data_IF_643556317572
#
_entry.id   IF_643556317572
#
_cell.length_a   1.000
_cell.length_b   1.000
_cell.length_c   1.000
_cell.angle_alpha   90.00
_cell.angle_beta   90.00
_cell.angle_gamma   90.00
#
_symmetry.space_group_name_H-M   'P 1'
#
loop_
_entity.id
_entity.type
_entity.pdbx_description
1 polymer ?
#
# COMPACT_ATOMS: atom_id res chain seq x y z
N UNK A 1 15.81 -25.46 -10.29
CA UNK A 1 15.55 -24.22 -9.53
C UNK A 1 16.42 -23.54 -8.95
N UNK A 2 17.45 -24.25 -7.13
CA UNK A 2 17.97 -23.64 -6.75
C UNK A 2 19.27 -23.80 -7.51
N UNK A 3 19.68 -24.41 -8.17
CA UNK A 3 21.21 -24.39 -9.09
C UNK A 3 21.30 -23.14 -10.00
N UNK A 4 20.20 -22.83 -10.73
CA UNK A 4 19.79 -21.96 -11.39
C UNK A 4 19.95 -20.42 -10.89
N UNK A 5 19.56 -20.31 -9.75
CA UNK A 5 19.64 -19.06 -8.92
C UNK A 5 21.13 -18.83 -8.32
N UNK A 6 21.64 -19.43 -8.33
CA UNK A 6 23.15 -18.99 -7.67
C UNK A 6 23.79 -19.01 -8.72
N UNK A 7 23.79 -19.72 -9.78
CA UNK A 7 24.58 -19.10 -11.24
C UNK A 7 24.00 -18.05 -11.24
N UNK A 8 22.93 -17.53 -11.94
CA UNK A 8 22.29 -16.36 -11.95
C UNK A 8 22.79 -15.00 -11.21
N UNK A 9 22.89 -15.88 -10.08
CA UNK A 9 23.41 -14.61 -8.90
C UNK A 9 25.18 -14.13 -9.18
N UNK A 10 25.99 -15.23 -9.35
CA UNK A 10 27.29 -15.05 -9.63
C UNK A 10 27.64 -14.29 -10.34
N UNK A 11 26.71 -14.67 -11.85
CA UNK A 11 27.05 -13.77 -13.08
C UNK A 11 26.79 -12.43 -12.43
N UNK A 12 25.30 -11.88 -11.96
CA UNK A 12 24.90 -10.67 -11.78
C UNK A 12 26.06 -9.99 -11.08
N UNK A 13 26.60 -10.36 -9.62
CA UNK A 13 27.98 -9.70 -9.08
C UNK A 13 29.01 -9.76 -9.62
N UNK A 14 29.40 -10.51 -10.81
CA UNK A 14 30.12 -10.15 -11.42
C UNK A 14 30.27 -8.85 -12.43
N UNK A 15 29.37 -8.65 -13.10
CA UNK A 15 28.87 -7.71 -13.86
C UNK A 15 28.82 -6.33 -13.37
N UNK A 16 27.97 -6.43 -12.07
CA UNK A 16 28.07 -5.63 -10.87
C UNK A 16 29.38 -5.03 -10.12
N UNK A 17 30.65 -6.00 -10.08
CA UNK A 17 31.84 -5.47 -10.56
C UNK A 17 32.18 -4.07 -11.73
N UNK A 18 31.92 -4.37 -12.65
CA UNK A 18 32.17 -3.90 -13.52
C UNK A 18 31.04 -2.51 -13.99
N UNK A 19 29.84 -3.10 -13.62
CA UNK A 19 28.79 -1.95 -13.85
C UNK A 19 28.11 -1.77 -12.83
N UNK A 20 28.46 -0.71 -11.34
CA UNK A 20 27.98 -0.61 -10.11
C UNK A 20 26.37 0.12 -10.40
N UNK A 21 26.45 0.89 -11.15
CA UNK A 21 24.93 1.77 -11.62
C UNK A 21 24.46 1.02 -12.14
N UNK A 22 23.97 -0.43 -12.36
CA UNK A 22 23.28 -0.96 -13.41
C UNK A 22 21.80 -1.83 -12.89
N UNK A 23 20.42 -0.31 -12.61
CA UNK A 23 19.53 -1.04 -12.03
C UNK A 23 18.80 -2.35 -12.28
N UNK A 24 19.12 -3.44 -13.35
CA UNK A 24 18.11 -4.11 -13.57
C UNK A 24 19.12 -5.21 -12.94
N UNK A 25 20.01 -5.15 -12.49
CA UNK A 25 20.82 -6.03 -11.97
C UNK A 25 20.17 -6.42 -10.42
N UNK A 26 20.18 -5.14 -10.11
CA UNK A 26 19.70 -4.99 -8.30
C UNK A 26 18.17 -5.65 -7.89
N UNK A 27 17.00 -5.68 -9.54
CA UNK A 27 16.05 -6.14 -9.34
C UNK A 27 15.90 -7.69 -9.57
N UNK A 28 16.61 -7.93 -10.33
CA UNK A 28 16.97 -9.35 -10.64
C UNK A 28 17.08 -10.18 -9.18
N UNK A 29 18.36 -9.62 -8.15
CA UNK A 29 18.74 -9.77 -7.39
C UNK A 29 18.11 -10.02 -6.29
N UNK A 30 17.38 -8.89 -5.72
CA UNK A 30 16.28 -8.70 -5.12
C UNK A 30 15.45 -10.19 -5.62
N UNK A 31 14.70 -10.34 -6.40
CA UNK A 31 14.18 -11.53 -6.73
C UNK A 31 14.08 -13.11 -6.79
N UNK A 32 15.77 -13.17 -6.82
CA UNK A 32 16.72 -13.99 -6.51
C UNK A 32 16.64 -14.32 -4.90
N UNK A 33 16.85 -13.36 -4.16
CA UNK A 33 17.07 -13.14 -2.81
C UNK A 33 15.55 -13.70 -1.84
N UNK A 34 14.57 -12.68 -2.79
CA UNK A 34 12.67 -12.83 -2.28
C UNK A 34 13.01 -14.68 -2.25
N UNK A 35 12.92 -15.11 -3.86
CA UNK A 35 12.39 -16.54 -4.01
C UNK A 35 13.43 -17.83 -2.83
N UNK A 36 14.27 -17.06 -2.82
CA UNK A 36 15.59 -17.97 -1.52
C UNK A 36 14.87 -17.90 0.25
N UNK A 37 13.72 -17.26 0.16
CA UNK A 37 13.66 -16.78 1.17
C UNK A 37 14.23 -15.29 2.17
N UNK A 38 15.48 -14.96 1.73
CA UNK A 38 16.24 -13.69 1.78
C UNK A 38 15.39 -12.55 1.74
N UNK A 39 14.32 -12.56 2.88
CA UNK A 39 13.39 -10.95 2.44
C UNK A 39 14.69 -9.33 2.71
N UNK A 40 15.45 -9.75 3.75
CA UNK A 40 16.26 -8.32 4.65
C UNK A 40 17.18 -8.23 3.21
N UNK A 41 18.09 -8.94 2.55
CA UNK A 41 19.09 -9.36 1.60
C UNK A 41 17.83 -8.59 0.21
N UNK A 42 17.09 -9.01 -0.30
CA UNK A 42 15.75 -8.80 -1.27
C UNK A 42 15.44 -7.05 -1.55
N UNK A 43 15.36 -6.77 0.21
CA UNK A 43 14.86 -5.59 0.19
C UNK A 43 16.31 -4.31 0.36
N UNK A 44 17.68 -4.75 0.50
CA UNK A 44 18.38 -4.37 0.62
C UNK A 44 18.85 -4.03 -1.30
N UNK A 45 18.70 -5.19 -2.07
CA UNK A 45 19.04 -4.97 -3.35
C UNK A 45 17.96 -3.64 -4.14
N UNK A 46 16.45 -3.99 -3.63
CA UNK A 46 15.19 -3.06 -3.64
C UNK A 46 15.55 -1.75 -3.44
N UNK A 47 16.34 -1.18 -2.56
CA UNK A 47 16.91 0.06 -1.96
C UNK A 47 17.61 0.33 -2.92
N UNK A 48 19.08 -0.52 -3.20
CA UNK A 48 20.10 0.08 -4.36
C UNK A 48 19.24 0.40 -5.65
N UNK A 49 18.59 -0.38 -5.92
CA UNK A 49 17.46 -0.12 -7.41
C UNK A 49 16.87 1.29 -7.10
N UNK A 50 16.25 1.91 -6.44
CA UNK A 50 15.57 3.09 -5.27
C UNK A 50 16.35 3.96 -5.82
N UNK A 51 17.69 4.11 -5.41
CA UNK A 51 18.62 4.96 -5.31
C UNK A 51 19.44 5.41 -6.72
N UNK A 52 19.28 4.29 -7.77
CA UNK A 52 19.63 4.51 -9.01
C UNK A 52 18.46 4.96 -10.08
N UNK A 53 17.44 5.13 -9.81
CA UNK A 53 16.31 4.87 -10.59
C UNK A 53 15.07 6.33 -10.11
N UNK A 54 15.13 7.32 -11.39
CA UNK A 54 14.59 8.55 -11.00
C UNK A 54 13.30 8.13 -10.90
N UNK A 55 12.09 7.18 -11.81
CA UNK A 55 10.63 7.13 -11.61
C UNK A 55 10.79 5.38 -11.40
N UNK A 56 11.01 4.73 -10.54
CA UNK A 56 10.99 3.43 -10.00
C UNK A 56 9.37 2.76 -10.19
N UNK A 57 9.36 1.64 -10.22
CA UNK A 57 7.90 1.15 -10.59
C UNK A 57 7.64 1.05 -8.99
N UNK A 58 6.46 1.49 -9.09
CA UNK A 58 5.43 1.82 -7.70
C UNK A 58 5.48 0.11 -6.87
N UNK A 59 5.15 -0.74 -7.78
CA UNK A 59 4.79 -2.43 -7.65
C UNK A 59 6.06 -2.55 -6.75
N UNK A 60 7.28 -2.46 -7.01
CA UNK A 60 8.94 -2.71 -6.44
C UNK A 60 8.58 -2.15 -5.19
N UNK A 61 7.87 -1.08 -4.46
CA UNK A 61 7.99 -0.35 -3.55
C UNK A 61 6.80 -1.41 -2.84
N UNK A 62 5.77 -1.49 -3.04
CA UNK A 62 4.86 -2.58 -2.45
C UNK A 62 5.58 -4.08 -2.36
N UNK A 63 6.26 -4.83 -3.03
CA UNK A 63 6.71 -6.00 -2.79
C UNK A 63 8.13 -5.90 -1.41
N UNK A 64 8.30 -4.87 -1.52
CA UNK A 64 9.45 -4.68 -0.33
C UNK A 64 8.47 -4.31 1.01
N UNK A 65 7.39 -3.83 0.83
CA UNK A 65 6.82 -3.53 1.99
C UNK A 65 6.14 -4.26 2.28
N UNK A 66 6.10 -5.75 1.61
CA UNK A 66 5.44 -7.05 2.00
C UNK A 66 6.26 -7.72 2.25
N UNK A 67 7.57 -8.22 1.81
CA UNK A 67 8.70 -9.12 2.56
C UNK A 67 8.71 -7.92 3.98
N UNK A 68 8.53 -6.84 4.03
CA UNK A 68 9.11 -6.72 5.83
C UNK A 68 7.93 -6.68 6.44
N UNK A 69 6.40 -6.84 5.67
CA UNK A 69 5.08 -7.12 6.87
C UNK A 69 4.95 -8.23 6.98
N UNK A 70 5.56 -9.57 6.00
CA UNK A 70 5.59 -10.65 6.51
C UNK A 70 7.05 -10.95 7.50
N UNK A 71 8.07 -9.84 7.65
CA UNK A 71 9.13 -10.14 8.90
C UNK A 71 8.17 -9.58 9.91
N UNK A 72 6.88 -8.79 10.39
CA UNK A 72 6.62 -8.25 11.41
C UNK A 72 7.23 -6.35 11.70
N UNK A 73 7.95 -6.10 10.21
CA UNK A 73 9.19 -5.22 10.32
C UNK A 73 8.06 -3.90 10.10
N UNK A 74 6.77 -3.55 10.60
CA UNK A 74 5.91 -2.67 10.05
C UNK A 74 6.13 -1.38 9.85
N UNK A 75 7.45 -0.87 10.66
CA UNK A 75 8.14 0.60 10.83
C UNK A 75 8.58 0.75 9.49
N UNK A 76 9.52 -0.07 8.97
CA UNK A 76 10.33 -0.25 7.87
C UNK A 76 9.52 -0.64 6.80
N UNK A 77 8.24 -1.50 6.84
CA UNK A 77 7.03 -1.17 5.34
C UNK A 77 7.03 -0.07 5.73
N UNK A 78 6.10 0.78 6.35
CA UNK A 78 5.94 1.93 6.62
C UNK A 78 6.89 2.71 5.48
N UNK A 79 8.24 3.02 6.30
CA UNK A 79 9.30 3.73 5.42
C UNK A 79 9.67 3.80 3.55
N UNK A 80 9.66 2.73 3.24
CA UNK A 80 9.23 2.04 1.91
C UNK A 80 8.48 2.61 1.54
N UNK A 81 7.25 2.45 1.73
CA UNK A 81 5.68 2.90 1.38
C UNK A 81 5.77 4.70 0.99
N UNK A 82 6.22 5.09 1.84
CA UNK A 82 6.83 6.34 2.54
C UNK A 82 7.85 7.14 1.20
N UNK A 83 8.82 6.79 1.32
CA UNK A 83 10.03 6.63 0.29
C UNK A 83 9.47 6.71 -1.15
N UNK A 84 8.42 5.77 -1.76
CA UNK A 84 7.97 5.73 -2.90
C UNK A 84 7.06 6.71 -2.78
N UNK A 85 6.23 6.98 -2.09
CA UNK A 85 5.22 8.66 -2.54
C UNK A 85 6.46 9.61 -2.55
N UNK A 86 7.16 9.98 -1.95
CA UNK A 86 7.89 11.30 -1.87
C UNK A 86 8.72 11.19 -3.17
N UNK A 87 9.12 9.99 -3.74
CA UNK A 87 9.84 9.78 -5.43
C UNK A 87 8.91 9.82 -6.60
N UNK A 88 7.44 9.13 -6.26
CA UNK A 88 6.98 8.93 -7.39
C UNK A 88 5.71 10.30 -7.36
N UNK A 89 5.36 11.05 -6.34
CA UNK A 89 4.33 11.37 -5.94
C UNK A 89 3.55 10.68 -5.44
N UNK A 90 2.29 11.39 -5.21
CA UNK A 90 0.95 10.76 -4.69
C UNK A 90 0.44 9.44 -5.39
N UNK A 91 0.48 8.27 -4.91
CA UNK A 91 0.64 6.74 -5.47
C UNK A 91 -0.59 6.28 -4.44
N UNK A 92 -1.89 6.25 -5.00
CA UNK A 92 -2.82 5.51 -3.97
C UNK A 92 -3.17 4.18 -3.76
N UNK A 93 -2.10 3.39 -4.33
CA UNK A 93 -2.02 1.65 -3.90
C UNK A 93 -1.08 1.83 -3.01
N UNK A 94 0.12 2.81 -2.94
CA UNK A 94 1.58 2.45 -2.09
C UNK A 94 0.31 3.24 -0.47
N UNK A 95 -0.45 4.66 -1.10
CA UNK A 95 -1.38 4.65 0.49
C UNK A 95 -2.04 3.91 1.72
N UNK A 96 -2.92 2.99 -0.30
CA UNK A 96 -3.77 1.93 0.92
C UNK A 96 -3.04 0.90 1.85
N UNK A 97 -1.66 0.26 1.05
CA UNK A 97 -0.83 -0.51 1.64
C UNK A 97 -0.54 0.07 2.86
N UNK A 98 0.28 1.69 2.69
CA UNK A 98 0.23 1.96 4.26
C UNK A 98 -0.92 1.98 5.54
N UNK A 99 -1.97 2.43 4.95
CA UNK A 99 -3.22 2.29 6.05
C UNK A 99 -3.55 1.69 6.53
N UNK A 100 -3.55 -0.09 5.45
CA UNK A 100 -3.31 -1.51 5.70
C UNK A 100 -2.83 -1.29 7.20
N UNK A 101 -1.13 -1.62 7.18
CA UNK A 101 -0.19 -1.78 7.47
C UNK A 101 -0.52 -0.81 9.06
N UNK A 102 -1.00 0.29 9.18
CA UNK A 102 -1.19 1.20 10.22
C UNK A 102 -2.43 0.01 11.48
N UNK A 103 -3.30 -0.11 10.43
CA UNK A 103 -4.74 -1.10 10.83
C UNK A 103 -3.72 -2.24 11.78
N UNK A 104 -3.17 -3.18 11.17
CA UNK A 104 -2.60 -4.23 11.45
C UNK A 104 -1.13 -4.03 12.60
N UNK A 105 -1.26 -2.96 12.53
CA UNK A 105 -0.65 -2.76 14.27
C UNK A 105 -1.10 -1.92 15.21
N UNK A 106 -2.23 -2.00 15.16
CA UNK A 106 -3.70 -1.25 15.92
C UNK A 106 -3.34 0.35 16.20
N UNK A 107 -3.38 1.04 15.08
CA UNK A 107 -2.44 2.48 14.58
C UNK A 107 -3.67 2.91 14.16
N UNK A 108 -5.36 2.92 14.30
CA UNK A 108 -6.40 3.31 13.33
C UNK A 108 -6.36 4.68 13.09
N UNK A 109 -5.99 5.71 14.18
CA UNK A 109 -5.58 7.17 14.18
C UNK A 109 -4.47 7.96 12.63
N UNK A 110 -3.32 6.64 12.82
CA UNK A 110 -3.00 7.22 11.44
C UNK A 110 -3.00 6.35 10.69
N UNK A 111 -3.85 5.64 10.52
CA UNK A 111 -4.39 4.74 9.58
C UNK A 111 -5.56 5.84 8.68
N UNK A 112 -6.35 6.53 9.46
CA UNK A 112 -7.42 7.68 9.24
C UNK A 112 -6.70 8.68 8.81
N UNK A 113 -5.40 9.00 9.01
CA UNK A 113 -4.66 10.46 8.81
C UNK A 113 -4.34 10.11 7.88
N UNK A 114 -3.60 9.10 6.96
CA UNK A 114 -2.91 8.48 5.62
C UNK A 114 -4.20 8.55 4.72
N UNK A 115 -5.48 7.93 5.02
CA UNK A 115 -6.42 7.85 3.96
C UNK A 115 -6.55 9.32 3.74
N UNK A 116 -6.92 10.41 4.71
CA UNK A 116 -7.59 11.74 4.58
C UNK A 116 -6.62 12.28 3.39
N UNK A 117 -5.01 11.91 3.58
CA UNK A 117 -4.51 12.43 2.24
C UNK A 117 -4.75 12.40 1.32
N UNK A 118 -5.20 11.20 1.31
CA UNK A 118 -6.26 10.90 -0.29
C UNK A 118 -6.95 11.37 -0.78
N UNK A 119 -7.73 11.94 -0.22
CA UNK A 119 -9.15 12.10 -0.05
C UNK A 119 -9.58 13.22 -1.39
N UNK A 120 -8.56 14.10 -1.42
CA UNK A 120 -8.33 15.60 -2.51
C UNK A 120 -8.46 14.75 -4.00
N UNK A 121 -7.37 13.90 -3.85
CA UNK A 121 -7.13 12.89 -5.59
C UNK A 121 -8.29 11.72 -5.82
N UNK A 122 -9.28 11.45 -4.51
CA UNK A 122 -9.96 10.43 -5.31
C UNK A 122 -11.29 11.28 -5.42
N UNK A 123 -11.43 12.04 -5.80
CA UNK A 123 -12.35 13.48 -5.58
C UNK A 123 -13.69 13.44 -4.42
N UNK A 124 -13.11 12.62 -2.98
CA UNK A 124 -14.08 12.16 -1.65
C UNK A 124 -15.16 11.12 -2.55
N UNK A 125 -14.91 10.12 -3.14
CA UNK A 125 -15.69 8.92 -3.49
C UNK A 125 -16.37 8.56 -2.82
N UNK A 126 -17.42 8.19 -2.52
CA UNK A 126 -18.46 7.38 -1.96
C UNK A 126 -17.63 6.27 -1.27
N UNK A 127 -16.56 5.46 -2.56
CA UNK A 127 -16.03 4.79 -1.39
C UNK A 127 -14.79 4.91 -0.43
N UNK A 128 -14.31 5.79 -0.84
CA UNK A 128 -13.55 6.40 0.51
C UNK A 128 -14.14 6.89 1.08
N UNK A 129 -14.80 7.59 1.46
CA UNK A 129 -16.14 8.43 2.49
C UNK A 129 -16.63 6.54 3.25
N UNK A 130 -16.83 5.63 2.73
CA UNK A 130 -17.21 4.24 3.24
C UNK A 130 -16.02 3.99 4.33
N UNK A 131 -14.77 4.48 3.14
CA UNK A 131 -13.04 3.57 4.07
C UNK A 131 -13.05 4.35 5.04
N UNK A 132 -13.44 5.71 5.29
CA UNK A 132 -13.09 6.75 6.40
C UNK A 132 -14.33 6.23 7.76
N UNK A 133 -15.22 6.29 7.12
CA UNK A 133 -16.40 5.90 7.86
C UNK A 133 -16.01 4.80 8.72
N UNK A 134 -15.44 3.48 8.39
CA UNK A 134 -15.30 2.32 8.79
C UNK A 134 -14.23 2.29 9.77
N UNK A 135 -12.69 3.28 9.46
CA UNK A 135 -11.83 3.57 10.49
C UNK A 135 -12.43 4.75 11.74
N UNK A 136 -13.09 5.87 11.20
CA UNK A 136 -14.35 6.46 12.22
C UNK A 136 -14.65 5.29 13.44
N UNK A 137 -15.30 4.09 12.88
CA UNK A 137 -16.01 3.34 14.28
C UNK A 137 -14.96 2.93 15.12
N UNK A 138 -13.87 2.51 13.91
CA UNK A 138 -13.04 1.39 14.71
C UNK A 138 -12.75 2.46 16.06
N UNK A 139 -12.74 4.09 15.52
CA UNK A 139 -12.25 4.94 16.79
C UNK A 139 -13.05 4.86 17.83
N UNK A 140 -14.44 4.69 17.73
CA UNK A 140 -15.64 5.05 18.29
C UNK A 140 -16.33 5.99 17.62
N UNK A 141 -15.53 6.67 16.79
CA UNK A 141 -16.52 8.55 16.42
C UNK A 141 -17.52 8.12 15.56
N UNK A 142 -18.67 7.50 15.98
CA UNK A 142 -20.07 7.41 15.57
C UNK A 142 -20.88 8.17 14.90
N UNK A 143 -20.48 9.30 15.49
CA UNK A 143 -21.11 11.23 14.56
C UNK A 143 -20.19 11.28 13.45
N UNK A 144 -19.04 10.91 13.55
CA UNK A 144 -18.07 11.43 12.14
C UNK A 144 -18.49 9.97 11.27
N UNK A 145 -18.49 9.17 11.54
CA UNK A 145 -19.00 7.86 11.13
C UNK A 145 -20.07 8.44 9.85
N UNK A 146 -21.53 8.41 10.97
CA UNK A 146 -22.30 8.79 10.45
C UNK A 146 -22.66 9.66 9.73
N UNK A 147 -22.15 10.67 9.70
CA UNK A 147 -22.07 11.80 8.67
C UNK A 147 -21.23 11.41 7.05
N UNK A 148 -20.12 10.93 7.34
CA UNK A 148 -19.31 10.51 6.04
C UNK A 148 -20.75 9.11 5.49
N UNK A 149 -21.07 8.20 6.51
CA UNK A 149 -22.24 7.49 5.48
C UNK A 149 -23.15 8.17 4.98
N UNK A 150 -23.77 8.91 5.34
CA UNK A 150 -24.60 9.80 4.97
C UNK A 150 -24.33 10.26 3.49
N UNK A 151 -23.23 10.88 3.29
CA UNK A 151 -23.30 12.07 2.73
C UNK A 151 -22.59 10.57 1.33
N UNK A 152 -21.89 9.41 1.93
CA UNK A 152 -22.03 7.95 0.27
C UNK A 152 -23.00 7.93 0.12
N UNK A 153 -23.95 7.68 0.89
CA UNK A 153 -25.11 7.31 0.71
C UNK A 153 -25.87 8.10 -0.78
N UNK A 154 -26.26 9.40 -0.31
CA UNK A 154 -26.32 10.60 -0.75
C UNK A 154 -25.57 10.84 -2.29
N UNK A 155 -24.84 10.56 -2.22
CA UNK A 155 -23.76 10.64 -3.59
C UNK A 155 -24.08 9.39 -4.49
N UNK A 156 -24.50 8.37 -3.71
CA UNK A 156 -24.60 6.92 -4.58
C UNK A 156 -26.57 6.68 -5.17
N UNK A 157 -27.28 7.30 -4.44
CA UNK A 157 -28.60 7.70 -4.78
C UNK A 157 -28.52 8.26 -6.21
N UNK A 158 -27.66 9.83 -6.38
CA UNK A 158 -28.11 10.57 -7.33
C UNK A 158 -27.25 9.97 -8.69
N UNK A 159 -26.60 8.80 -8.47
CA UNK A 159 -25.44 8.30 -9.74
C UNK A 159 -26.50 7.08 -10.21
N UNK A 160 -26.26 6.91 -11.50
CA UNK A 160 -26.21 5.72 -12.49
C UNK A 160 -26.27 4.50 -11.33
N UNK A 161 -26.96 3.71 -11.12
CA UNK A 161 -26.86 2.29 -10.55
C UNK A 161 -26.25 1.26 -11.44
N UNK A 162 -24.67 1.10 -11.03
CA UNK A 162 -23.77 -0.17 -11.45
C UNK A 162 -23.46 -1.30 -10.77
N UNK A 163 -23.27 -2.10 -11.29
CA UNK A 163 -22.43 -3.64 -9.81
C UNK A 163 -21.94 -2.85 -8.86
N UNK A 164 -20.50 -2.14 -9.34
CA UNK A 164 -20.11 -1.73 -7.94
C UNK A 164 -20.42 -0.82 -7.09
N UNK A 165 -21.62 0.19 -7.54
CA UNK A 165 -22.26 1.05 -7.02
C UNK A 165 -23.55 0.19 -5.90
N UNK A 166 -23.85 -0.68 -6.75
CA UNK A 166 -24.74 -1.58 -5.52
C UNK A 166 -23.88 -1.62 -4.20
N UNK A 167 -22.92 -2.40 -4.69
CA UNK A 167 -22.15 -3.03 -3.96
C UNK A 167 -21.50 -2.21 -2.90
N UNK A 168 -21.21 -1.00 -3.02
CA UNK A 168 -21.17 0.44 -2.16
C UNK A 168 -22.35 0.46 -1.54
N UNK A 169 -23.42 0.75 -2.05
CA UNK A 169 -24.83 0.92 -1.26
C UNK A 169 -25.19 0.07 0.12
N UNK A 170 -24.82 -1.28 -0.02
CA UNK A 170 -25.06 -2.58 0.39
C UNK A 170 -23.79 -1.96 1.42
N UNK A 171 -22.53 -2.01 1.36
CA UNK A 171 -21.55 -2.08 2.52
C UNK A 171 -21.86 -0.88 3.32
N UNK A 172 -22.48 0.30 2.57
CA UNK A 172 -22.91 1.94 3.63
C UNK A 172 -24.10 1.80 4.24
N UNK A 173 -25.18 0.68 3.87
CA UNK A 173 -26.14 0.13 4.61
C UNK A 173 -25.53 -0.62 5.57
N UNK A 174 -25.04 -1.39 5.38
CA UNK A 174 -23.97 -2.60 6.74
C UNK A 174 -23.69 -1.49 7.45
N UNK A 175 -22.81 -0.57 7.47
CA UNK A 175 -21.81 0.00 8.25
C UNK A 175 -22.68 1.11 9.14
N UNK A 176 -24.63 1.72 8.40
CA UNK A 176 -25.47 2.40 8.94
C UNK A 176 -26.48 1.34 10.08
N UNK A 177 -26.22 0.40 9.85
CA UNK A 177 -27.18 -0.38 10.70
C UNK A 177 -26.26 -0.85 11.93
N UNK A 178 -24.59 -0.72 11.91
CA UNK A 178 -23.91 -1.00 13.00
C UNK A 178 -23.66 0.41 14.05
N UNK A 179 -24.50 1.29 13.56
CA UNK A 179 -24.01 2.65 14.20
C UNK A 179 -24.90 2.05 15.26
N UNK A 180 -26.22 1.65 15.09
CA UNK A 180 -27.49 1.58 16.34
C UNK A 180 -27.30 0.35 16.91
N UNK A 181 -26.29 -0.40 16.77
CA UNK A 181 -25.97 -1.61 18.20
C UNK A 181 -25.03 -1.32 19.13
#
# INVERSE_FOLDING_TARGET
RTGDFEVARDYLQQYLQRFPNYPPAYDYLARIARDSGDYDLAVAHLQTYFRLQERPNPGLYLAAARMLEERRRYQEALAILDQGQATLGVVPQLQRQAVALERARGQPELALARLQTLGPMLGESPAWRLDMAELQLELGHRDRAAAMIRSARETLAQQRPTPARLDLQQRAEALAAGLHQ
#
